data_IF_698268864539
#
_entry.id   IF_698268864539
#
_cell.length_a   1.000
_cell.length_b   1.000
_cell.length_c   1.000
_cell.angle_alpha   90.00
_cell.angle_beta   90.00
_cell.angle_gamma   90.00
#
_symmetry.space_group_name_H-M   'P 1'
#
loop_
_entity.id
_entity.type
_entity.pdbx_description
1 polymer ?
#
# COMPACT_ATOMS: atom_id res chain seq x y z
N UNK A 1 -6.14 10.36 -0.71
CA UNK A 1 -6.04 10.01 1.17
C UNK A 1 -5.95 11.17 1.30
N UNK A 2 -5.72 12.46 0.74
CA UNK A 2 -6.04 14.10 1.22
C UNK A 2 -6.94 14.57 1.51
N UNK A 3 -7.89 13.97 0.68
CA UNK A 3 -8.93 14.84 -0.23
C UNK A 3 -10.29 14.28 0.77
N UNK A 4 -10.47 13.33 1.39
CA UNK A 4 -11.42 12.86 2.66
C UNK A 4 -11.00 13.40 3.68
N UNK A 5 -9.85 13.42 4.53
CA UNK A 5 -9.53 13.96 4.94
C UNK A 5 -9.65 15.48 5.17
N UNK A 6 -9.95 16.16 4.52
CA UNK A 6 -10.14 17.41 4.09
C UNK A 6 -11.80 17.35 4.01
N UNK A 7 -12.49 17.09 3.73
CA UNK A 7 -13.95 16.79 3.58
C UNK A 7 -14.38 16.28 5.41
N UNK A 8 -13.33 15.59 5.40
CA UNK A 8 -13.99 15.18 7.20
C UNK A 8 -13.95 16.14 8.08
N UNK A 9 -12.17 17.38 7.74
CA UNK A 9 -11.99 18.35 8.91
C UNK A 9 -13.41 19.81 8.46
N UNK A 10 -13.99 19.36 7.24
CA UNK A 10 -14.81 20.79 6.95
C UNK A 10 -16.17 20.26 7.96
N UNK A 11 -16.65 18.83 7.71
CA UNK A 11 -17.47 18.48 8.33
C UNK A 11 -17.72 18.74 9.71
N UNK A 12 -15.70 18.69 10.26
CA UNK A 12 -15.74 18.68 12.13
C UNK A 12 -15.87 20.30 12.15
N UNK A 13 -15.68 21.09 11.75
CA UNK A 13 -15.54 22.44 11.46
C UNK A 13 -17.37 22.63 11.49
N UNK A 14 -17.84 22.24 10.46
CA UNK A 14 -19.03 22.65 10.42
C UNK A 14 -20.25 21.61 12.28
N UNK A 15 -19.89 20.64 12.62
CA UNK A 15 -20.26 20.36 13.44
C UNK A 15 -20.03 20.95 14.81
N UNK A 16 -18.31 21.94 15.15
CA UNK A 16 -18.44 22.26 15.89
C UNK A 16 -19.13 23.77 16.10
N UNK A 17 -19.65 24.09 14.80
CA UNK A 17 -20.05 25.58 14.69
C UNK A 17 -21.49 25.01 14.89
N UNK A 18 -22.52 24.32 14.42
CA UNK A 18 -23.66 23.65 15.24
C UNK A 18 -23.36 23.66 16.23
N UNK A 19 -22.58 22.91 17.27
CA UNK A 19 -22.15 22.63 18.33
C UNK A 19 -22.10 23.98 19.24
N UNK A 20 -21.34 24.90 19.12
CA UNK A 20 -20.88 26.34 19.82
C UNK A 20 -22.45 27.38 19.24
N UNK A 21 -23.10 27.00 18.04
CA UNK A 21 -24.36 27.67 18.37
C UNK A 21 -25.62 27.23 19.16
N UNK A 22 -25.71 25.46 19.46
CA UNK A 22 -26.43 24.85 20.09
C UNK A 22 -25.76 25.40 21.61
N UNK A 23 -24.58 25.18 21.95
CA UNK A 23 -24.30 25.48 23.10
C UNK A 23 -24.53 27.13 23.61
N UNK A 24 -24.34 28.01 22.52
CA UNK A 24 -24.83 29.71 22.52
C UNK A 24 -26.19 29.60 22.94
N UNK A 25 -27.38 28.60 22.40
CA UNK A 25 -28.32 28.43 22.31
C UNK A 25 -29.08 28.07 23.90
N UNK A 26 -27.96 27.00 23.89
CA UNK A 26 -28.39 26.40 25.78
C UNK A 26 -27.90 27.51 26.97
N UNK A 27 -26.57 27.78 26.63
CA UNK A 27 -26.09 28.61 28.21
C UNK A 27 -26.94 30.35 27.92
N UNK A 28 -27.66 30.51 27.63
CA UNK A 28 -29.36 31.12 27.16
C UNK A 28 -30.07 30.69 28.12
N UNK A 29 -30.11 29.00 28.31
CA UNK A 29 -31.42 28.60 28.88
C UNK A 29 -31.09 27.77 30.29
N UNK A 30 -29.87 27.66 30.63
CA UNK A 30 -29.12 26.28 31.90
C UNK A 30 -28.42 26.25 32.69
N UNK A 31 -28.64 26.69 34.07
CA UNK A 31 -28.11 26.68 34.95
C UNK A 31 -28.22 25.37 35.51
N UNK A 32 -27.43 24.44 35.41
CA UNK A 32 -26.87 22.92 36.83
C UNK A 32 -25.67 21.83 35.85
N UNK A 33 -24.92 21.44 36.73
CA UNK A 33 -25.03 19.78 37.26
C UNK A 33 -23.65 19.34 36.43
N UNK A 34 -22.88 19.26 36.84
CA UNK A 34 -21.79 18.33 37.48
C UNK A 34 -21.40 16.90 36.49
N UNK A 35 -20.06 16.86 35.80
CA UNK A 35 -19.33 15.85 36.64
C UNK A 35 -19.70 14.30 36.75
N UNK A 36 -18.05 13.83 36.27
CA UNK A 36 -17.74 12.43 36.52
C UNK A 36 -17.75 10.74 35.32
N UNK A 37 -16.83 10.18 35.28
CA UNK A 37 -15.65 10.12 35.45
C UNK A 37 -15.33 8.47 34.97
N UNK A 38 -14.06 8.59 35.03
CA UNK A 38 -13.59 6.86 35.20
C UNK A 38 -13.28 5.95 34.04
N UNK A 39 -12.25 4.49 33.47
CA UNK A 39 -11.11 4.59 33.79
C UNK A 39 -10.83 2.97 33.24
N UNK A 40 -9.21 3.00 32.66
CA UNK A 40 -8.96 2.05 32.31
C UNK A 40 -9.27 0.17 32.81
N UNK A 41 -8.75 -0.50 32.52
CA UNK A 41 -7.30 -1.37 32.81
C UNK A 41 -6.66 -2.48 31.70
N UNK A 42 -5.61 -2.03 31.42
CA UNK A 42 -4.68 -2.93 30.87
C UNK A 42 -4.54 -4.64 31.30
N UNK A 43 -4.06 -5.90 30.57
CA UNK A 43 -3.09 -6.57 30.49
C UNK A 43 -2.92 -7.30 29.32
N UNK A 44 -1.55 -8.48 29.49
CA UNK A 44 -0.35 -8.29 28.73
C UNK A 44 0.20 -9.59 28.34
N UNK A 45 1.55 -9.30 27.49
CA UNK A 45 2.57 -10.07 27.32
C UNK A 45 2.78 -11.30 27.23
N UNK A 46 2.66 -12.67 26.16
CA UNK A 46 3.06 -13.65 26.36
C UNK A 46 4.53 -14.10 25.37
N UNK A 47 5.52 -14.42 25.78
CA UNK A 47 6.66 -15.05 25.05
C UNK A 47 6.56 -16.37 25.20
N UNK A 48 6.88 -17.26 24.11
CA UNK A 48 7.06 -19.10 24.43
C UNK A 48 8.76 -19.11 23.29
N UNK A 49 9.70 -18.72 23.92
CA UNK A 49 11.07 -20.14 23.97
C UNK A 49 10.44 -21.12 23.02
N UNK A 50 11.04 -22.00 22.26
CA UNK A 50 11.78 -23.39 21.95
C UNK A 50 12.03 -23.81 20.93
N UNK A 51 12.98 -24.64 20.44
CA UNK A 51 14.35 -25.39 20.88
C UNK A 51 14.74 -26.11 19.86
N UNK A 52 16.11 -26.21 20.19
CA UNK A 52 17.25 -27.37 19.45
C UNK A 52 16.66 -29.04 19.29
N UNK A 53 16.95 -29.19 18.19
CA UNK A 53 17.36 -31.14 18.85
C UNK A 53 17.98 -30.98 16.77
N UNK A 54 19.59 -31.30 17.28
CA UNK A 54 20.17 -32.50 16.23
C UNK A 54 20.25 -33.75 17.26
N UNK A 55 20.71 -34.69 16.37
CA UNK A 55 20.90 -36.05 17.16
C UNK A 55 22.38 -36.86 16.09
N UNK A 56 23.00 -37.02 16.76
CA UNK A 56 24.29 -37.54 16.76
C UNK A 56 24.44 -38.97 16.33
N UNK A 57 25.50 -39.68 15.74
CA UNK A 57 26.14 -40.81 15.75
C UNK A 57 25.76 -41.81 16.47
N UNK A 58 25.71 -43.13 15.28
CA UNK A 58 26.50 -44.28 15.83
C UNK A 58 27.18 -45.07 14.73
N UNK A 59 28.87 -45.39 14.84
CA UNK A 59 29.23 -46.81 14.43
C UNK A 59 28.17 -48.03 14.67
N UNK A 60 29.09 -48.69 13.20
CA UNK A 60 29.17 -50.76 14.23
C UNK A 60 30.28 -50.92 12.81
N UNK A 61 30.97 -51.79 13.31
CA UNK A 61 31.71 -52.51 12.44
C UNK A 61 31.13 -54.02 12.28
N UNK A 62 31.69 -54.40 10.94
CA UNK A 62 31.51 -55.93 10.10
C UNK A 62 32.45 -56.15 8.92
N UNK A 63 33.33 -57.15 9.81
CA UNK A 63 34.13 -58.12 8.46
C UNK A 63 33.24 -59.10 7.88
N UNK A 64 34.35 -59.58 6.73
CA UNK A 64 34.33 -60.67 6.04
C UNK A 64 33.30 -60.80 5.04
N UNK A 65 33.68 -61.05 3.62
CA UNK A 65 33.62 -61.81 2.88
C UNK A 65 33.66 -60.89 1.23
N UNK A 66 34.52 -60.85 0.80
CA UNK A 66 35.41 -60.21 -0.70
C UNK A 66 35.34 -61.14 -1.19
N UNK A 67 34.41 -61.15 -2.58
CA UNK A 67 34.84 -62.68 -3.43
C UNK A 67 34.01 -62.87 -4.60
N UNK A 68 32.97 -62.54 -4.18
CA UNK A 68 31.83 -62.91 -5.51
C UNK A 68 30.40 -61.79 -5.24
N UNK A 69 30.56 -60.87 -4.06
CA UNK A 69 29.53 -60.35 -4.07
C UNK A 69 29.61 -58.54 -4.97
N UNK A 70 31.18 -58.51 -5.78
CA UNK A 70 31.23 -57.54 -6.28
C UNK A 70 30.49 -57.17 -7.42
N UNK A 71 30.51 -58.08 -8.46
CA UNK A 71 29.85 -57.92 -9.34
C UNK A 71 27.92 -57.58 -9.75
N UNK A 72 28.09 -58.14 -8.43
CA UNK A 72 26.27 -58.22 -8.63
C UNK A 72 26.06 -56.68 -7.47
N UNK A 73 26.92 -56.09 -6.89
CA UNK A 73 26.43 -54.96 -6.37
C UNK A 73 26.60 -53.48 -7.36
N UNK A 74 27.68 -54.08 -8.20
CA UNK A 74 27.98 -53.38 -9.21
C UNK A 74 26.61 -53.19 -10.35
N UNK A 75 25.84 -54.20 -10.55
CA UNK A 75 24.41 -54.09 -11.50
C UNK A 75 23.62 -53.14 -10.72
N UNK A 76 23.68 -53.55 -9.88
CA UNK A 76 22.35 -52.99 -8.93
C UNK A 76 22.75 -51.41 -8.17
N UNK A 77 24.03 -51.22 -8.02
CA UNK A 77 24.48 -49.73 -8.12
C UNK A 77 24.14 -48.76 -9.20
N UNK A 78 24.59 -49.26 -10.74
CA UNK A 78 24.18 -48.94 -12.25
C UNK A 78 22.94 -48.44 -12.08
N UNK A 79 21.86 -49.95 -12.01
CA UNK A 79 20.76 -49.51 -11.95
C UNK A 79 19.86 -49.07 -11.18
N UNK A 80 20.36 -48.74 -9.68
CA UNK A 80 19.59 -47.29 -8.71
C UNK A 80 20.14 -46.15 -9.33
N UNK A 81 21.98 -45.84 -9.72
CA UNK A 81 21.68 -44.52 -10.02
C UNK A 81 20.91 -44.20 -11.33
N UNK A 82 20.61 -44.98 -12.13
CA UNK A 82 20.04 -45.18 -13.50
C UNK A 82 18.50 -44.45 -13.17
N UNK A 83 17.51 -45.46 -11.69
CA UNK A 83 16.52 -44.85 -11.52
C UNK A 83 15.95 -43.81 -10.73
N UNK A 84 17.75 -43.48 -9.71
CA UNK A 84 17.64 -41.65 -9.47
C UNK A 84 17.75 -41.02 -10.15
N UNK A 85 17.88 -41.23 -11.50
CA UNK A 85 18.47 -40.23 -12.33
C UNK A 85 17.16 -39.89 -13.76
N UNK A 86 16.61 -40.97 -13.33
CA UNK A 86 15.05 -41.23 -14.23
C UNK A 86 14.15 -40.07 -13.32
N UNK A 87 14.42 -40.69 -11.95
CA UNK A 87 13.27 -39.76 -11.23
C UNK A 87 13.44 -38.34 -10.91
N UNK A 88 14.69 -37.96 -10.65
CA UNK A 88 15.85 -36.59 -11.04
C UNK A 88 14.67 -35.80 -11.75
N UNK A 89 15.08 -36.44 -13.34
CA UNK A 89 14.45 -35.67 -14.46
C UNK A 89 12.49 -35.82 -14.26
N UNK A 90 12.18 -36.55 -13.62
CA UNK A 90 10.84 -36.13 -13.87
C UNK A 90 10.12 -35.76 -12.97
N UNK A 91 10.84 -35.68 -11.16
CA UNK A 91 10.78 -34.60 -10.65
C UNK A 91 10.68 -33.20 -10.59
N UNK A 92 11.78 -33.14 -11.42
CA UNK A 92 12.13 -31.78 -12.31
C UNK A 92 11.43 -31.30 -13.36
N UNK A 93 11.21 -31.88 -14.18
CA UNK A 93 9.91 -31.74 -15.15
C UNK A 93 8.50 -31.53 -14.76
N UNK A 94 8.27 -32.06 -13.50
CA UNK A 94 6.94 -31.80 -12.81
C UNK A 94 6.92 -30.92 -11.94
N UNK A 95 7.99 -30.43 -11.30
CA UNK A 95 8.30 -28.60 -10.61
C UNK A 95 8.10 -27.47 -12.32
N UNK A 96 8.88 -27.95 -12.65
CA UNK A 96 9.36 -27.03 -13.97
C UNK A 96 7.98 -26.65 -14.76
N UNK A 97 6.68 -27.25 -14.44
CA UNK A 97 5.57 -26.96 -15.42
C UNK A 97 4.30 -26.11 -14.67
N UNK A 98 4.91 -25.56 -13.66
CA UNK A 98 3.91 -24.03 -13.04
C UNK A 98 3.97 -23.38 -14.04
N UNK A 99 3.27 -23.07 -15.34
CA UNK A 99 3.35 -22.26 -16.78
C UNK A 99 3.56 -20.75 -15.68
N UNK A 100 5.06 -20.16 -16.76
CA UNK A 100 5.24 -18.98 -16.45
C UNK A 100 3.84 -18.05 -16.87
N UNK A 101 3.00 -18.26 -17.80
CA UNK A 101 1.77 -17.81 -17.79
C UNK A 101 1.01 -17.84 -16.26
N UNK A 102 0.66 -18.54 -15.46
CA UNK A 102 -0.25 -19.12 -14.17
C UNK A 102 0.53 -17.87 -13.42
N UNK A 103 2.13 -18.31 -13.28
CA UNK A 103 2.63 -16.88 -12.11
C UNK A 103 2.27 -15.79 -12.74
N UNK A 104 2.58 -14.96 -14.12
CA UNK A 104 2.18 -13.70 -14.67
C UNK A 104 1.00 -13.34 -13.93
N UNK A 105 -0.09 -14.54 -14.47
CA UNK A 105 -1.44 -13.89 -13.61
C UNK A 105 -1.88 -13.76 -12.93
N UNK A 106 -1.23 -14.47 -11.47
CA UNK A 106 -1.55 -14.47 -10.05
C UNK A 106 -1.03 -13.02 -9.60
N UNK A 107 -0.05 -12.66 -10.53
CA UNK A 107 0.38 -11.11 -10.20
C UNK A 107 -0.56 -10.18 -10.84
N UNK A 108 -0.91 -10.35 -11.88
CA UNK A 108 -2.23 -9.25 -12.35
C UNK A 108 -3.76 -9.39 -11.49
N UNK A 109 -3.77 -10.66 -10.59
CA UNK A 109 -4.65 -10.60 -10.14
C UNK A 109 -4.59 -9.88 -8.94
N UNK A 110 -3.65 -10.05 -7.89
CA UNK A 110 -2.63 -9.16 -6.91
C UNK A 110 -2.43 -8.18 -7.49
N UNK A 111 -2.41 -7.48 -8.86
CA UNK A 111 -2.81 -5.78 -9.32
C UNK A 111 -3.83 -5.11 -9.02
N UNK A 112 -5.10 -6.10 -9.85
CA UNK A 112 -6.40 -5.45 -9.76
C UNK A 112 -7.06 -5.62 -8.04
N UNK A 113 -6.43 -6.82 -7.05
CA UNK A 113 -7.11 -6.76 -5.95
C UNK A 113 -6.41 -5.31 -5.40
N UNK A 114 -5.17 -5.05 -5.34
CA UNK A 114 -4.68 -3.88 -4.82
C UNK A 114 -5.29 -2.66 -5.22
N UNK A 115 -6.01 -2.49 -6.59
CA UNK A 115 -5.99 -1.19 -6.98
C UNK A 115 -7.41 -1.12 -6.22
N UNK A 116 -8.10 -2.38 -6.01
CA UNK A 116 -9.77 -2.53 -5.58
C UNK A 116 -9.67 -2.26 -4.10
N UNK A 117 -9.26 -2.92 -3.14
CA UNK A 117 -8.90 -2.66 -2.12
C UNK A 117 -8.55 -0.47 -2.08
N UNK A 118 -7.46 -0.66 -2.75
CA UNK A 118 -7.04 0.61 -2.68
C UNK A 118 -8.20 1.96 -2.92
N UNK A 119 -8.73 1.67 -3.81
CA UNK A 119 -10.47 2.19 -4.28
C UNK A 119 -11.59 2.37 -2.98
N UNK A 120 -10.98 2.18 -1.63
CA UNK A 120 -11.66 1.93 -0.56
C UNK A 120 -12.84 2.98 -0.37
N UNK A 121 -14.25 2.96 -0.46
CA UNK A 121 -15.39 3.66 -0.19
C UNK A 121 -14.71 4.85 1.09
N UNK A 122 -14.61 5.84 0.82
CA UNK A 122 -14.28 6.71 2.28
C UNK A 122 -15.42 7.19 2.87
N UNK A 123 -16.78 7.21 2.31
CA UNK A 123 -18.14 7.17 2.81
C UNK A 123 -19.37 6.78 2.53
N UNK A 124 -20.11 6.67 3.50
CA UNK A 124 -21.11 5.78 3.17
C UNK A 124 -20.73 4.15 3.75
N UNK A 125 -21.91 3.67 3.71
CA UNK A 125 -22.25 1.89 4.21
C UNK A 125 -21.39 1.50 3.45
N UNK A 126 -20.16 0.99 4.10
CA UNK A 126 -19.37 0.20 2.84
C UNK A 126 -19.68 -0.77 2.92
N UNK A 127 -21.00 -1.50 3.96
CA UNK A 127 -21.10 -3.26 3.79
C UNK A 127 -22.64 -3.02 2.96
N UNK A 128 -22.70 -2.42 1.90
CA UNK A 128 -24.03 -2.57 1.18
C UNK A 128 -23.01 -2.75 -0.45
N UNK A 129 -21.80 -1.64 -0.29
CA UNK A 129 -21.17 -1.64 -2.41
C UNK A 129 -20.42 -2.98 -1.95
N UNK A 130 -21.13 -3.72 -2.75
CA UNK A 130 -20.32 -4.43 -3.90
C UNK A 130 -19.08 -4.01 -4.69
N UNK A 131 -18.36 -4.43 -4.18
CA UNK A 131 -17.14 -5.71 -3.82
C UNK A 131 -16.53 -5.33 -2.54
N UNK A 132 -16.86 -4.29 -1.91
CA UNK A 132 -16.05 -4.09 -0.29
C UNK A 132 -16.81 -4.80 0.57
N UNK A 133 -17.94 -5.58 0.66
CA UNK A 133 -18.30 -6.02 1.96
C UNK A 133 -17.81 -7.39 2.05
N UNK A 134 -17.54 -8.39 1.56
CA UNK A 134 -16.37 -9.31 2.05
C UNK A 134 -14.73 -8.51 2.07
N UNK A 135 -14.45 -7.85 1.94
CA UNK A 135 -13.32 -7.35 3.10
C UNK A 135 -13.57 -6.60 4.25
N UNK A 136 -14.71 -6.34 4.49
CA UNK A 136 -15.06 -5.46 5.56
C UNK A 136 -15.78 -7.04 6.75
N UNK A 137 -15.75 -7.90 6.20
CA UNK A 137 -16.58 -8.54 6.79
C UNK A 137 -14.58 -9.97 7.30
N UNK A 138 -13.72 -9.69 6.31
CA UNK A 138 -12.47 -10.02 7.18
C UNK A 138 -11.87 -9.39 7.92
N UNK A 139 -12.14 -7.80 7.54
CA UNK A 139 -11.28 -6.99 8.55
C UNK A 139 -12.11 -6.89 10.27
N UNK A 140 -13.24 -7.73 10.56
CA UNK A 140 -13.97 -7.24 11.53
C UNK A 140 -14.35 -5.78 11.40
N UNK A 141 -15.32 -5.49 10.77
CA UNK A 141 -16.18 -4.30 10.20
C UNK A 141 -15.74 -3.12 10.02
N UNK A 142 -16.79 -2.16 9.54
CA UNK A 142 -16.93 -0.56 9.13
C UNK A 142 -16.14 0.33 10.38
N UNK A 143 -15.14 0.25 10.56
CA UNK A 143 -14.27 0.88 11.84
C UNK A 143 -13.44 1.73 11.25
N UNK A 144 -13.18 3.33 11.15
CA UNK A 144 -12.36 4.18 10.96
C UNK A 144 -10.91 4.06 10.26
N UNK A 145 -10.07 3.18 10.91
CA UNK A 145 -9.24 2.55 11.33
C UNK A 145 -8.83 1.00 10.49
N UNK A 146 -9.99 0.38 9.88
CA UNK A 146 -9.81 -0.46 8.84
C UNK A 146 -9.83 0.04 7.05
N UNK A 147 -10.12 0.71 7.01
CA UNK A 147 -9.85 1.82 5.69
C UNK A 147 -8.38 1.99 5.72
N UNK A 148 -8.00 3.00 6.69
CA UNK A 148 -6.40 3.15 6.83
C UNK A 148 -5.39 1.54 6.29
N UNK A 149 -5.74 0.67 7.33
CA UNK A 149 -5.34 -0.53 6.92
C UNK A 149 -5.87 -1.11 5.64
N UNK A 150 -6.53 -1.38 5.51
CA UNK A 150 -7.08 -1.85 3.79
C UNK A 150 -6.27 -1.38 2.90
N UNK A 151 -5.92 0.15 2.86
CA UNK A 151 -5.12 1.11 2.02
C UNK A 151 -3.49 0.88 2.15
N UNK A 152 -3.22 0.84 3.44
CA UNK A 152 -1.82 0.41 3.87
C UNK A 152 -1.43 -1.02 3.11
N UNK A 153 -2.04 -2.14 3.24
CA UNK A 153 -2.17 -3.66 2.54
C UNK A 153 -2.23 -3.50 1.26
N UNK A 154 -3.05 -2.60 0.56
CA UNK A 154 -3.34 -2.33 -1.31
C UNK A 154 -1.78 -1.57 -1.49
N UNK A 155 -1.60 -0.77 -0.77
CA UNK A 155 -0.09 -0.10 -1.50
C UNK A 155 0.97 -0.77 -1.28
N UNK A 156 0.97 -2.08 -0.51
CA UNK A 156 2.59 -2.80 -0.18
C UNK A 156 2.09 -4.30 -1.30
N UNK A 157 0.78 -4.62 -1.21
CA UNK A 157 0.31 -5.30 -2.54
C UNK A 157 0.39 -4.75 -4.16
N UNK A 158 0.02 -3.60 -4.03
CA UNK A 158 0.36 -2.65 -5.46
C UNK A 158 2.10 -2.50 -5.88
N UNK A 159 2.86 -1.88 -4.96
CA UNK A 159 4.25 -1.89 -5.01
C UNK A 159 4.57 -3.58 -5.53
N UNK A 160 4.25 -4.57 -4.74
CA UNK A 160 4.74 -6.03 -5.03
C UNK A 160 4.64 -6.43 -6.39
N UNK A 161 3.64 -5.70 -6.89
CA UNK A 161 2.79 -6.61 -7.66
C UNK A 161 3.80 -6.09 -9.11
N UNK A 162 3.64 -4.71 -9.16
CA UNK A 162 4.16 -3.74 -10.11
C UNK A 162 5.61 -4.01 -10.17
N UNK A 163 6.37 -4.44 -9.13
CA UNK A 163 7.82 -5.26 -9.23
C UNK A 163 8.06 -5.89 -9.82
N UNK A 164 6.68 -7.43 -9.61
CA UNK A 164 7.19 -8.71 -10.30
C UNK A 164 6.32 -8.32 -11.69
N UNK A 165 5.80 -7.56 -12.66
CA UNK A 165 4.99 -7.61 -12.97
C UNK A 165 5.99 -6.23 -14.88
N UNK A 166 6.83 -7.36 -15.66
CA UNK A 166 7.84 -6.89 -16.51
C UNK A 166 7.02 -5.59 -17.30
N UNK A 167 5.99 -5.95 -17.52
CA UNK A 167 4.81 -4.58 -18.77
C UNK A 167 4.77 -3.82 -17.50
N UNK A 168 4.56 -3.58 -16.29
CA UNK A 168 3.90 -2.68 -15.72
C UNK A 168 5.18 -1.80 -15.38
N UNK A 169 6.31 -2.22 -15.28
CA UNK A 169 7.75 -2.08 -14.80
C UNK A 169 8.11 -0.94 -16.17
N UNK A 170 7.56 -1.54 -17.20
CA UNK A 170 7.90 -0.95 -18.69
C UNK A 170 7.35 0.66 -18.54
N UNK A 171 5.92 0.63 -17.72
CA UNK A 171 5.33 1.45 -18.07
C UNK A 171 5.82 2.82 -16.88
N UNK A 172 5.98 2.20 -16.13
CA UNK A 172 6.73 3.19 -14.78
C UNK A 172 8.12 3.51 -15.01
N UNK A 173 8.65 3.33 -16.39
CA UNK A 173 10.34 3.37 -16.95
C UNK A 173 10.14 4.08 -17.96
N UNK A 174 9.30 4.44 -18.24
CA UNK A 174 8.62 5.33 -19.42
C UNK A 174 9.12 6.67 -18.82
N UNK A 175 9.85 7.72 -19.66
CA UNK A 175 10.07 9.16 -19.37
C UNK A 175 9.25 10.24 -18.90
N UNK A 176 7.88 9.98 -19.19
CA UNK A 176 7.25 11.06 -18.33
C UNK A 176 6.88 10.33 -16.84
N UNK A 177 6.87 8.83 -16.12
CA UNK A 177 6.59 8.51 -15.31
C UNK A 177 7.69 8.84 -14.43
N UNK A 178 9.05 8.92 -14.97
CA UNK A 178 10.14 9.35 -14.27
C UNK A 178 10.29 10.97 -13.80
N UNK A 179 9.59 11.57 -15.35
CA UNK A 179 9.59 12.47 -14.75
C UNK A 179 8.59 13.19 -13.96
N UNK A 180 7.51 12.61 -13.92
CA UNK A 180 6.93 12.59 -12.70
C UNK A 180 7.55 12.54 -11.21
N UNK A 181 8.48 11.41 -10.97
CA UNK A 181 8.94 10.87 -10.11
C UNK A 181 9.95 11.95 -9.68
N UNK A 182 10.74 12.83 -10.31
CA UNK A 182 11.67 13.96 -10.24
C UNK A 182 10.62 15.32 -9.47
N UNK A 183 9.50 15.84 -9.70
CA UNK A 183 8.67 16.57 -9.70
C UNK A 183 7.45 15.97 -8.61
N UNK A 184 7.99 14.64 -8.23
CA UNK A 184 6.80 14.15 -7.12
C UNK A 184 6.91 14.65 -5.82
N UNK A 185 8.06 15.01 -5.10
CA UNK A 185 7.69 16.03 -3.60
C UNK A 185 7.23 17.64 -4.47
N UNK A 186 7.78 18.00 -5.53
CA UNK A 186 6.91 19.70 -5.30
C UNK A 186 5.60 19.29 -5.43
N UNK A 187 5.18 18.46 -6.47
CA UNK A 187 3.81 18.31 -6.51
C UNK A 187 2.96 18.01 -5.41
N UNK A 188 3.77 16.96 -4.60
CA UNK A 188 2.87 16.58 -3.15
C UNK A 188 2.93 18.15 -2.50
N UNK A 189 3.86 19.27 -2.45
CA UNK A 189 3.81 20.49 -1.34
C UNK A 189 2.49 20.80 -2.18
N UNK A 190 2.53 21.33 -3.64
CA UNK A 190 1.87 22.10 -4.32
C UNK A 190 0.31 21.90 -4.68
N UNK A 191 0.17 20.33 -4.67
CA UNK A 191 -0.96 20.19 -5.10
C UNK A 191 -2.38 20.35 -3.87
N UNK A 192 -2.19 20.50 -2.41
CA UNK A 192 -3.22 21.03 -1.66
C UNK A 192 -2.95 22.74 -1.88
N UNK A 193 -2.22 23.51 -2.37
CA UNK A 193 -2.17 24.51 -2.30
C UNK A 193 -3.14 25.14 -3.62
N UNK A 194 -2.77 24.03 -4.88
CA UNK A 194 -3.01 24.14 -5.95
C UNK A 194 -5.08 24.28 -6.04
N UNK A 195 -5.16 23.05 -5.24
CA UNK A 195 -6.62 22.63 -4.71
C UNK A 195 -7.22 23.81 -3.76
N UNK A 196 -6.96 24.51 -3.46
CA UNK A 196 -7.18 25.43 -2.26
C UNK A 196 -7.10 26.95 -2.75
N UNK A 197 -6.69 26.92 -3.73
CA UNK A 197 -6.85 28.74 -4.54
C UNK A 197 -8.51 29.16 -4.90
N UNK A 198 -8.28 30.37 -4.24
CA UNK A 198 -9.28 31.19 -4.66
C UNK A 198 -10.12 30.91 -6.03
N UNK A 199 -9.18 30.69 -7.30
CA UNK A 199 -9.94 30.16 -8.18
C UNK A 199 -10.18 28.64 -8.15
N UNK A 200 -9.76 27.79 -7.90
CA UNK A 200 -10.21 26.55 -7.99
C UNK A 200 -11.24 26.05 -7.34
N UNK A 201 -11.80 26.94 -5.92
CA UNK A 201 -12.58 26.50 -5.36
C UNK A 201 -13.90 27.84 -5.82
N UNK A 202 -13.50 28.95 -6.37
CA UNK A 202 -14.38 29.76 -6.88
C UNK A 202 -15.31 29.27 -8.11
N UNK A 203 -14.41 28.57 -9.10
CA UNK A 203 -14.82 27.79 -10.43
C UNK A 203 -15.79 26.46 -9.80
N UNK A 204 -15.79 25.65 -8.83
CA UNK A 204 -16.25 24.87 -8.09
C UNK A 204 -17.44 25.34 -8.21
N UNK A 205 -17.98 25.75 -7.32
CA UNK A 205 -19.10 26.70 -6.46
C UNK A 205 -19.74 27.13 -7.68
N UNK A 206 -19.56 27.82 -9.05
CA UNK A 206 -20.09 28.71 -9.98
C UNK A 206 -20.74 27.70 -10.67
N UNK A 207 -19.60 26.45 -10.95
CA UNK A 207 -19.77 25.18 -11.62
C UNK A 207 -21.29 24.69 -11.10
N UNK A 208 -21.29 24.33 -9.83
CA UNK A 208 -21.94 23.57 -8.96
C UNK A 208 -23.55 24.02 -8.91
N UNK A 209 -23.62 25.32 -8.99
CA UNK A 209 -24.70 26.41 -9.11
C UNK A 209 -25.32 25.89 -10.52
N UNK A 210 -24.58 25.92 -11.58
CA UNK A 210 -25.02 25.71 -12.91
C UNK A 210 -25.35 24.80 -13.49
N UNK A 211 -24.69 23.59 -13.26
CA UNK A 211 -25.41 21.98 -13.49
C UNK A 211 -25.97 21.28 -12.65
N UNK A 212 -26.11 22.05 -11.13
CA UNK A 212 -27.02 21.15 -10.01
C UNK A 212 -26.02 19.44 -9.85
N UNK A 213 -25.64 18.95 -10.51
CA UNK A 213 -24.60 17.80 -10.66
C UNK A 213 -23.03 17.97 -9.66
N UNK A 214 -22.93 17.55 -7.85
CA UNK A 214 -21.65 17.64 -7.38
C UNK A 214 -20.52 17.00 -8.40
N UNK A 215 -20.41 16.18 -9.45
CA UNK A 215 -19.06 15.26 -9.86
C UNK A 215 -18.90 15.72 -11.47
N UNK A 216 -19.46 16.09 -12.27
CA UNK A 216 -19.19 16.64 -13.22
C UNK A 216 -17.94 18.33 -13.45
N UNK A 217 -18.90 19.16 -12.09
CA UNK A 217 -17.75 20.31 -12.05
C UNK A 217 -16.60 20.04 -11.17
N UNK A 218 -16.49 18.90 -10.31
CA UNK A 218 -15.60 18.48 -9.31
C UNK A 218 -14.72 17.64 -10.36
N UNK A 219 -14.79 17.07 -11.00
CA UNK A 219 -13.88 16.67 -12.50
C UNK A 219 -13.16 17.19 -13.37
N UNK A 220 -14.18 17.96 -13.28
CA UNK A 220 -13.72 19.47 -14.30
C UNK A 220 -12.66 20.55 -13.90
N UNK A 221 -13.27 20.95 -12.51
CA UNK A 221 -12.15 21.48 -11.91
C UNK A 221 -11.04 20.61 -11.30
N UNK A 222 -10.63 19.62 -11.23
CA UNK A 222 -9.90 18.62 -11.02
C UNK A 222 -8.58 18.46 -11.92
N UNK A 223 -9.59 18.24 -13.08
CA UNK A 223 -8.59 17.77 -14.13
C UNK A 223 -8.36 19.14 -14.99
N UNK A 224 -9.08 19.94 -15.42
CA UNK A 224 -8.91 21.41 -16.19
C UNK A 224 -8.03 22.27 -15.45
N UNK A 225 -7.91 22.43 -14.03
CA UNK A 225 -6.95 23.34 -13.33
C UNK A 225 -6.33 22.86 -12.38
N UNK A 226 -6.69 22.08 -11.40
CA UNK A 226 -6.07 22.29 -10.22
C UNK A 226 -4.98 21.00 -10.54
N UNK A 227 -4.88 20.27 -11.40
CA UNK A 227 -3.52 18.55 -11.85
C UNK A 227 -2.80 19.78 -13.01
N UNK A 228 -3.44 20.43 -13.81
CA UNK A 228 -2.72 21.25 -14.67
C UNK A 228 -1.43 22.31 -13.49
N UNK A 229 -2.34 22.84 -12.42
CA UNK A 229 -1.94 24.15 -11.45
C UNK A 229 -0.74 23.36 -10.48
N UNK A 230 -0.80 21.97 -10.27
CA UNK A 230 -0.09 21.14 -9.23
C UNK A 230 1.35 20.89 -10.20
N UNK A 231 1.13 20.35 -11.51
CA UNK A 231 1.99 20.07 -12.51
C UNK A 231 2.97 21.13 -12.53
N UNK A 232 2.41 22.43 -13.35
CA UNK A 232 3.22 23.46 -13.40
C UNK A 232 3.82 24.13 -11.96
N UNK A 233 3.24 24.19 -10.88
CA UNK A 233 3.79 24.67 -9.68
C UNK A 233 4.97 23.52 -9.36
N UNK A 234 4.57 22.74 -9.15
CA UNK A 234 5.34 21.31 -8.85
C UNK A 234 7.09 21.97 -9.90
N UNK A 235 6.94 21.81 -10.73
CA UNK A 235 8.01 21.66 -12.32
C UNK A 235 8.48 23.03 -11.35
N UNK A 236 8.06 24.04 -10.99
CA UNK A 236 8.47 24.79 -10.84
C UNK A 236 9.18 25.23 -9.64
N UNK A 237 8.46 24.71 -8.81
CA UNK A 237 9.00 24.70 -7.45
C UNK A 237 10.52 23.79 -7.41
N UNK A 238 10.42 22.41 -8.12
CA UNK A 238 11.81 21.74 -8.96
C UNK A 238 12.64 22.30 -9.21
N UNK A 239 12.50 23.40 -9.55
CA UNK A 239 14.02 24.03 -10.73
C UNK A 239 14.15 25.03 -9.95
N UNK A 240 13.19 26.16 -8.71
CA UNK A 240 13.98 27.17 -7.99
C UNK A 240 14.39 26.92 -6.77
N UNK A 241 13.48 25.75 -6.25
CA UNK A 241 14.10 25.08 -5.25
C UNK A 241 14.84 24.65 -4.80
N UNK A 242 14.31 22.80 -5.11
CA UNK A 242 14.91 22.17 -5.03
C UNK A 242 16.39 21.98 -5.34
N UNK A 243 16.30 22.25 -6.76
CA UNK A 243 17.90 21.77 -7.65
C UNK A 243 18.95 22.47 -6.95
N UNK A 244 18.27 23.89 -6.54
CA UNK A 244 19.47 25.10 -5.22
C UNK A 244 19.72 24.28 -4.01
N UNK A 245 18.66 23.94 -3.25
CA UNK A 245 18.64 23.07 -2.00
C UNK A 245 19.91 22.29 -1.98
N UNK A 246 19.56 21.22 -3.29
CA UNK A 246 20.68 19.94 -3.51
C UNK A 246 22.10 20.77 -3.80
N UNK A 247 22.32 21.78 -4.62
CA UNK A 247 23.66 22.61 -4.65
C UNK A 247 24.08 22.81 -3.51
N UNK A 248 23.11 24.00 -2.61
CA UNK A 248 23.90 24.32 -1.31
C UNK A 248 24.13 23.21 -0.13
N UNK A 249 23.39 22.07 -0.45
CA UNK A 249 23.97 21.21 0.80
C UNK A 249 25.42 20.29 0.02
N UNK A 250 25.64 20.50 -1.34
CA UNK A 250 26.88 19.97 -1.70
C UNK A 250 27.73 20.70 -1.37
N UNK A 251 27.83 22.12 -1.32
CA UNK A 251 28.70 23.06 -1.24
C UNK A 251 29.01 22.91 0.21
N UNK A 252 27.80 23.24 1.38
CA UNK A 252 27.77 23.06 3.02
C UNK A 252 28.67 21.67 2.99
N UNK A 253 28.24 20.63 2.83
CA UNK A 253 28.90 19.02 3.02
C UNK A 253 30.70 19.90 2.64
N UNK A 254 31.07 20.35 1.55
CA UNK A 254 32.60 20.37 1.07
C UNK A 254 32.49 21.09 2.08
N UNK A 255 31.93 22.59 2.30
CA UNK A 255 33.04 23.54 3.21
C UNK A 255 33.20 22.93 4.74
N UNK A 256 32.35 21.97 4.90
CA UNK A 256 32.52 21.34 6.21
C UNK A 256 33.19 20.10 6.64
N UNK A 257 33.89 19.63 5.36
CA UNK A 257 35.02 18.60 5.05
C UNK A 257 34.68 17.13 5.28
N UNK A 258 33.37 16.81 4.97
CA UNK A 258 32.39 15.51 4.78
C UNK A 258 32.49 15.19 3.47
#
# INVERSE_FOLDING_TARGET
>A
MFLSGMALADMNIARRRRGEQAAASAADGGVGGSSSSAAAPLLPLHNQEEKDLTPSASSDDGDDDDGQQQDQDDVVSTSMARAKTVYNRLAAAASASVPARLKTAGWWTVLVLSLLLGGWPVGGDVRDIWPYSWATWLLGGARPMTGRLALSVASVMLVASLDRLPRARKVLDSLLVRYLGEISYGLYLCHILAARTTLSQGLRIELEERWGEKFAPWAIVLVGVVLPGAVWLGDLHWRLVDKKCVRFTRWLGEWVGV
#
